data_IF_741740583757
#
_entry.id   IF_741740583757
#
_cell.length_a   1.000
_cell.length_b   1.000
_cell.length_c   1.000
_cell.angle_alpha   90.00
_cell.angle_beta   90.00
_cell.angle_gamma   90.00
#
_symmetry.space_group_name_H-M   'P 1'
#
loop_
_entity.id
_entity.type
_entity.pdbx_description
1 polymer ?
#
# COMPACT_ATOMS: atom_id res chain seq x y z
N UNK A 1 4.39 14.63 5.74
CA UNK A 1 5.40 14.44 4.93
C UNK A 1 5.42 12.92 5.31
N UNK A 2 6.20 12.56 4.48
CA UNK A 2 6.88 10.89 4.22
C UNK A 2 7.94 10.83 4.55
N UNK A 3 8.03 9.58 4.73
CA UNK A 3 9.61 9.26 6.12
C UNK A 3 9.53 7.97 5.63
N UNK A 4 11.01 7.56 4.74
CA UNK A 4 11.02 6.12 4.39
C UNK A 4 11.89 5.77 5.29
N UNK A 5 11.37 4.42 5.89
CA UNK A 5 12.44 3.60 6.60
C UNK A 5 13.02 2.68 5.90
N UNK A 6 14.25 1.70 5.87
CA UNK A 6 14.56 0.35 4.89
C UNK A 6 14.29 -0.47 5.76
N UNK A 7 13.31 -0.60 5.85
CA UNK A 7 12.40 -2.13 6.81
C UNK A 7 11.26 -2.35 6.33
N UNK A 8 10.95 -3.52 6.18
CA UNK A 8 9.66 -4.09 6.12
C UNK A 8 8.85 -3.63 7.26
N UNK A 9 7.75 -3.44 7.16
CA UNK A 9 6.49 -3.39 8.01
C UNK A 9 6.12 -5.26 8.84
N UNK A 10 6.61 -5.68 7.67
CA UNK A 10 6.34 -7.48 8.10
C UNK A 10 7.44 -8.21 7.85
N UNK A 11 8.14 -8.86 8.71
CA UNK A 11 9.36 -9.73 8.23
C UNK A 11 9.09 -10.58 7.18
N UNK A 12 9.57 -10.66 5.98
CA UNK A 12 9.42 -12.00 4.82
C UNK A 12 10.06 -12.64 4.78
N UNK A 13 9.52 -14.47 4.68
CA UNK A 13 10.45 -15.04 4.81
C UNK A 13 10.35 -16.23 3.58
N UNK A 14 11.53 -15.88 2.35
CA UNK A 14 10.98 -17.03 1.15
C UNK A 14 12.01 -17.89 1.32
N UNK A 15 11.68 -19.15 1.26
CA UNK A 15 12.69 -20.53 1.69
C UNK A 15 12.69 -21.10 0.14
N UNK A 16 12.42 -21.07 -0.70
CA UNK A 16 12.06 -21.52 -2.22
C UNK A 16 11.64 -20.84 -2.99
N UNK A 17 12.38 -20.27 -4.57
CA UNK A 17 12.31 -19.36 -5.58
C UNK A 17 11.11 -20.26 -6.21
N UNK A 18 9.65 -19.58 -6.58
CA UNK A 18 8.59 -20.01 -7.31
C UNK A 18 8.16 -18.94 -7.69
N UNK A 19 8.47 -18.92 -9.70
CA UNK A 19 8.27 -18.15 -10.81
C UNK A 19 6.26 -17.75 -10.94
N UNK A 20 5.78 -18.69 -10.45
CA UNK A 20 4.45 -19.06 -10.73
C UNK A 20 3.90 -18.28 -10.04
N UNK A 21 3.90 -18.25 -8.30
CA UNK A 21 3.83 -17.45 -7.36
C UNK A 21 4.32 -16.06 -7.30
N UNK A 22 4.86 -16.09 -8.07
CA UNK A 22 5.90 -14.36 -8.01
C UNK A 22 5.03 -13.87 -9.08
N UNK A 23 4.56 -14.39 -10.15
CA UNK A 23 3.58 -13.77 -11.56
C UNK A 23 2.27 -13.66 -10.14
N UNK A 24 1.58 -14.07 -9.53
CA UNK A 24 0.28 -13.70 -8.90
C UNK A 24 0.58 -12.76 -8.18
N UNK A 25 1.65 -12.36 -7.21
CA UNK A 25 2.41 -11.73 -6.50
C UNK A 25 1.82 -10.17 -7.16
N UNK A 26 3.04 -10.20 -7.93
CA UNK A 26 3.08 -8.93 -9.07
C UNK A 26 1.30 -8.44 -9.53
N UNK A 27 0.28 -9.41 -9.77
CA UNK A 27 -1.21 -8.35 -9.68
C UNK A 27 -1.56 -8.00 -8.36
N UNK A 28 -1.27 -8.27 -7.22
CA UNK A 28 -1.57 -7.28 -6.23
C UNK A 28 -0.51 -6.02 -5.87
N UNK A 29 0.62 -5.60 -6.41
CA UNK A 29 1.54 -4.80 -6.45
C UNK A 29 0.71 -3.35 -7.47
N UNK A 30 0.40 -4.42 -8.86
CA UNK A 30 0.09 -3.05 -9.63
C UNK A 30 -0.74 -3.25 -10.25
N UNK A 31 -1.88 -4.58 -10.52
CA UNK A 31 -3.32 -4.76 -10.99
C UNK A 31 -4.00 -3.88 -10.75
N UNK A 32 -4.84 -3.98 -11.39
CA UNK A 32 -6.39 -3.29 -10.68
C UNK A 32 -7.21 -2.90 -9.50
N UNK A 33 -6.78 -4.14 -8.50
CA UNK A 33 -7.32 -4.07 -7.56
C UNK A 33 -5.93 -4.18 -6.45
N UNK A 34 -4.67 -3.89 -6.99
CA UNK A 34 -3.24 -3.87 -6.18
C UNK A 34 -3.73 -2.86 -5.76
N UNK A 35 -2.28 -3.12 -4.10
CA UNK A 35 -2.26 -2.23 -3.25
C UNK A 35 -1.75 -0.74 -3.49
N UNK A 36 -0.81 -0.91 -4.78
CA UNK A 36 -0.37 0.45 -5.34
C UNK A 36 -1.57 1.39 -5.24
N UNK A 37 -2.76 0.51 -5.89
CA UNK A 37 -3.83 1.55 -6.84
C UNK A 37 -4.69 1.90 -5.55
N UNK A 38 -4.80 1.31 -4.45
CA UNK A 38 -5.44 1.26 -3.38
C UNK A 38 -4.99 2.15 -2.32
N UNK A 39 -3.55 2.53 -1.81
CA UNK A 39 -2.91 3.08 -1.48
C UNK A 39 -3.17 5.08 -2.20
N UNK A 40 -2.99 5.09 -3.28
CA UNK A 40 -2.42 5.91 -3.95
C UNK A 40 -4.41 6.41 -4.00
N UNK A 41 -5.40 5.65 -4.09
CA UNK A 41 -6.70 5.99 -4.23
C UNK A 41 -6.68 6.69 -2.85
N UNK A 42 -6.96 6.31 -1.96
CA UNK A 42 -6.83 6.64 -0.20
C UNK A 42 -6.08 8.03 0.21
N UNK A 43 -4.78 8.08 -0.35
CA UNK A 43 -3.86 9.52 -0.83
C UNK A 43 -4.60 10.73 -1.14
N UNK A 44 -4.99 9.98 -2.30
CA UNK A 44 -6.08 11.08 -2.86
C UNK A 44 -7.32 11.68 -2.56
N UNK A 45 -7.95 10.54 -1.84
CA UNK A 45 -9.56 11.08 -1.56
C UNK A 45 -8.83 12.12 -0.38
N UNK A 46 -7.79 11.67 0.27
CA UNK A 46 -7.93 12.74 1.84
C UNK A 46 -7.53 14.13 1.14
N UNK A 47 -7.17 14.40 0.07
CA UNK A 47 -7.41 16.10 -0.47
C UNK A 47 -8.70 17.08 -0.78
N UNK A 48 -9.38 15.96 -0.95
CA UNK A 48 -10.84 16.64 -0.91
C UNK A 48 -11.84 15.93 -0.35
N UNK A 49 -11.59 15.40 1.48
CA UNK A 49 -12.00 15.06 1.81
C UNK A 49 -12.61 15.93 3.01
N UNK A 50 -13.80 16.46 3.50
CA UNK A 50 -14.32 18.28 4.56
C UNK A 50 -14.05 17.69 5.44
N UNK A 51 -14.04 16.43 6.26
CA UNK A 51 -13.83 16.35 7.77
C UNK A 51 -12.93 15.89 7.68
N UNK A 52 -12.45 16.76 8.97
CA UNK A 52 -10.46 16.51 9.79
C UNK A 52 -10.47 14.79 9.78
N UNK A 53 -11.13 14.45 10.73
CA UNK A 53 -11.01 13.05 10.88
C UNK A 53 -11.23 11.83 10.20
N UNK A 54 -11.77 12.08 9.03
CA UNK A 54 -11.53 11.39 7.97
C UNK A 54 -10.37 11.63 6.88
N UNK A 55 -9.59 12.78 7.20
CA UNK A 55 -8.45 13.04 6.42
C UNK A 55 -7.72 12.19 6.87
N UNK A 56 -7.62 11.87 8.37
CA UNK A 56 -6.33 11.31 9.26
C UNK A 56 -6.92 9.76 9.14
N UNK A 57 -8.02 9.21 8.96
CA UNK A 57 -7.93 7.78 8.71
C UNK A 57 -7.96 7.64 6.66
N UNK A 58 -7.96 8.22 6.10
CA UNK A 58 -7.46 8.14 4.97
C UNK A 58 -6.53 8.31 4.51
N UNK A 59 -5.43 9.35 5.46
CA UNK A 59 -4.01 9.14 5.31
C UNK A 59 -3.33 7.96 6.39
N UNK A 60 -3.54 7.38 7.25
CA UNK A 60 -3.25 6.32 7.72
C UNK A 60 -3.80 5.14 7.14
N UNK A 61 -4.66 4.73 6.46
CA UNK A 61 -4.90 3.49 5.74
C UNK A 61 -3.70 3.67 4.13
N UNK A 62 -4.23 5.11 3.84
CA UNK A 62 -3.16 5.49 2.34
C UNK A 62 -1.81 4.99 2.60
N UNK A 63 -1.35 5.58 4.43
CA UNK A 63 0.16 4.77 4.52
C UNK A 63 0.48 3.42 5.02
N UNK A 64 -0.40 2.98 5.39
CA UNK A 64 0.15 1.47 5.37
C UNK A 64 0.12 0.62 4.30
N UNK A 65 -1.08 0.79 2.86
CA UNK A 65 -0.82 0.22 1.93
C UNK A 65 0.70 0.61 0.87
N UNK A 66 1.39 1.92 1.45
CA UNK A 66 2.19 2.17 0.77
C UNK A 66 3.40 1.80 0.97
N UNK A 67 3.88 0.88 -0.10
CA UNK A 67 5.70 0.19 -0.11
C UNK A 67 6.72 1.22 0.25
#
# INVERSE_FOLDING_TARGET
MFVYEKKLQYPVRIKNTNPKLAALIISQYGGPDGELGASLRYLSQRYSMPWPELKGLLTDVGTEGSF
#
